data_IF_947080891710
#
_entry.id   IF_947080891710
#
_cell.length_a   1.000
_cell.length_b   1.000
_cell.length_c   1.000
_cell.angle_alpha   90.00
_cell.angle_beta   90.00
_cell.angle_gamma   90.00
#
_symmetry.space_group_name_H-M   'P 1'
#
loop_
_entity.id
_entity.type
_entity.pdbx_description
1 polymer ?
#
# COMPACT_ATOMS: atom_id res chain seq x y z
N UNK A 1 21.34 -2.27 35.41
CA UNK A 1 22.28 -1.02 34.47
C UNK A 1 21.77 -0.97 32.79
N UNK A 2 21.46 -2.74 32.71
CA UNK A 2 21.14 -2.71 31.08
C UNK A 2 19.59 -1.82 30.41
N UNK A 3 18.67 -1.40 31.36
CA UNK A 3 17.32 -1.07 31.54
C UNK A 3 17.61 0.43 30.85
N UNK A 4 18.27 1.25 31.84
CA UNK A 4 18.49 2.61 31.18
C UNK A 4 19.03 2.85 29.98
N UNK A 5 20.70 2.19 29.75
CA UNK A 5 21.19 2.52 28.33
C UNK A 5 20.28 1.80 27.16
N UNK A 6 19.42 0.89 27.13
CA UNK A 6 18.26 0.52 26.37
C UNK A 6 17.04 1.26 26.15
N UNK A 7 16.91 2.40 27.28
CA UNK A 7 15.87 3.44 27.14
C UNK A 7 16.67 4.68 26.03
N UNK A 8 18.03 5.05 26.48
CA UNK A 8 18.76 5.93 25.61
C UNK A 8 18.49 5.48 23.91
N UNK A 9 19.12 4.27 23.85
CA UNK A 9 18.58 4.34 22.43
C UNK A 9 17.11 3.99 21.70
N UNK A 10 16.20 3.77 22.73
CA UNK A 10 14.82 3.53 22.40
C UNK A 10 14.55 4.91 22.07
N UNK A 11 14.78 6.31 22.79
CA UNK A 11 14.19 7.75 22.72
C UNK A 11 15.30 8.52 21.76
N UNK A 12 16.51 7.77 21.17
CA UNK A 12 17.79 8.22 20.15
C UNK A 12 16.62 7.69 18.79
N UNK A 13 16.62 8.89 18.12
CA UNK A 13 15.83 8.74 16.88
C UNK A 13 16.99 8.54 15.80
N UNK A 14 17.87 9.12 15.86
CA UNK A 14 19.29 8.86 15.00
C UNK A 14 20.74 8.20 15.25
N UNK A 15 20.22 7.48 16.67
CA UNK A 15 21.97 6.36 17.24
C UNK A 15 21.14 4.69 16.63
N UNK A 16 22.25 4.29 16.28
CA UNK A 16 22.41 2.79 15.86
C UNK A 16 22.40 2.25 16.95
N UNK A 17 21.59 1.11 17.67
CA UNK A 17 21.46 0.32 19.01
C UNK A 17 23.18 -0.55 18.53
N UNK A 18 23.86 -1.18 19.49
CA UNK A 18 24.77 -1.57 19.29
C UNK A 18 24.59 -3.21 18.41
N UNK A 19 23.15 -3.72 18.23
CA UNK A 19 23.14 -4.55 17.33
C UNK A 19 22.28 -4.06 15.78
N UNK A 20 23.38 -2.94 15.38
CA UNK A 20 22.66 -2.18 13.79
C UNK A 20 21.58 -1.38 13.83
N UNK A 21 20.30 -1.66 14.81
CA UNK A 21 18.90 -1.20 14.77
C UNK A 21 18.91 -0.04 14.79
N UNK A 22 17.65 0.61 14.27
CA UNK A 22 17.09 1.99 14.71
C UNK A 22 16.07 1.45 15.00
N UNK A 23 15.50 1.91 16.37
CA UNK A 23 14.40 1.30 17.40
C UNK A 23 13.27 2.06 16.82
N UNK A 24 13.38 3.87 16.25
CA UNK A 24 12.03 4.17 16.32
C UNK A 24 11.64 4.11 14.35
N UNK A 25 12.48 3.36 14.09
CA UNK A 25 12.07 2.86 12.57
C UNK A 25 11.33 1.56 12.46
N UNK A 26 11.89 0.82 13.71
CA UNK A 26 11.62 -0.80 14.37
C UNK A 26 9.97 -0.65 14.89
N UNK A 27 9.67 0.92 15.32
CA UNK A 27 8.44 0.92 15.96
C UNK A 27 7.17 1.76 14.89
N UNK A 28 8.06 2.31 13.87
CA UNK A 28 7.09 2.97 12.86
C UNK A 28 7.09 1.39 12.07
N UNK A 29 7.47 0.40 11.99
CA UNK A 29 7.28 -0.31 11.32
C UNK A 29 6.00 -1.09 11.82
N UNK A 30 5.84 -1.42 13.25
CA UNK A 30 5.28 -1.63 13.75
C UNK A 30 3.58 -1.29 13.91
N UNK A 31 3.71 0.51 13.61
CA UNK A 31 2.24 0.96 13.43
C UNK A 31 2.10 0.71 11.99
N UNK A 32 2.94 0.30 10.78
CA UNK A 32 2.43 -0.17 9.55
C UNK A 32 1.94 -1.43 9.35
N UNK A 33 2.46 -2.74 10.53
CA UNK A 33 1.52 -3.91 10.43
C UNK A 33 0.21 -4.01 11.17
N UNK A 34 -0.26 -2.76 11.79
CA UNK A 34 -1.61 -2.58 12.67
C UNK A 34 -2.36 -1.55 11.83
N UNK A 35 -1.90 -1.34 10.51
CA UNK A 35 -2.85 -0.59 9.58
C UNK A 35 -3.47 -1.89 8.81
N UNK A 36 -4.65 -1.47 8.14
CA UNK A 36 -5.35 -2.18 7.32
C UNK A 36 -4.63 -2.91 5.83
N UNK A 37 -4.61 -4.04 5.59
CA UNK A 37 -3.92 -4.00 4.67
C UNK A 37 -4.26 -3.32 3.33
N UNK A 38 -2.99 -3.23 2.64
CA UNK A 38 -3.40 -2.70 1.15
C UNK A 38 -2.10 -3.45 0.14
N UNK A 39 -2.88 -3.88 -0.80
CA UNK A 39 -2.36 -4.65 -2.34
C UNK A 39 -2.01 -4.20 -3.30
N UNK A 40 -0.51 -4.04 -4.16
CA UNK A 40 -0.72 -4.03 -5.45
C UNK A 40 -0.22 -4.83 -6.23
N UNK A 41 -0.73 -5.06 -7.09
CA UNK A 41 -0.26 -5.87 -8.24
C UNK A 41 -0.16 -5.51 -9.56
N UNK A 42 0.95 -5.69 -10.23
CA UNK A 42 1.49 -5.69 -11.54
C UNK A 42 1.28 -6.64 -12.69
N UNK A 43 0.90 -6.18 -13.90
CA UNK A 43 0.60 -7.40 -14.96
C UNK A 43 0.80 -6.97 -16.22
N UNK A 44 1.16 -7.34 -17.29
CA UNK A 44 1.54 -6.87 -18.31
C UNK A 44 -0.05 -5.38 -18.93
N UNK A 45 -1.24 -6.27 -18.44
CA UNK A 45 -2.54 -5.13 -18.36
C UNK A 45 -2.30 -3.88 -17.72
N UNK A 46 -1.28 -3.86 -16.30
CA UNK A 46 -1.40 -2.77 -16.40
C UNK A 46 -1.03 -2.57 -14.31
N UNK A 47 -1.56 -2.05 -13.42
CA UNK A 47 -1.05 -2.35 -12.29
C UNK A 47 -3.02 -1.97 -11.50
N UNK A 48 -3.12 -2.73 -10.34
CA UNK A 48 -4.14 -2.85 -9.58
C UNK A 48 -3.70 -2.72 -8.44
N UNK A 49 -4.30 -1.83 -7.28
CA UNK A 49 -3.99 -1.59 -6.26
C UNK A 49 -5.66 -1.42 -5.36
N UNK A 50 -5.30 -2.30 -4.33
CA UNK A 50 -6.62 -2.49 -3.56
C UNK A 50 -6.24 -2.32 -2.07
N UNK A 51 -7.48 -1.88 -1.32
CA UNK A 51 -7.33 -1.58 0.02
C UNK A 51 -8.28 -2.05 1.10
N UNK A 52 -8.37 -2.31 1.94
CA UNK A 52 -9.20 -2.84 3.00
C UNK A 52 -9.82 -1.89 3.98
N UNK A 53 -11.15 -1.70 3.76
CA UNK A 53 -11.67 -0.52 3.96
C UNK A 53 -12.47 -0.59 5.70
N UNK A 54 -11.53 -0.65 6.34
CA UNK A 54 -11.99 -0.91 7.80
C UNK A 54 -12.92 -0.13 8.23
N UNK A 55 -14.17 -0.40 8.47
CA UNK A 55 -15.66 0.47 8.83
C UNK A 55 -15.36 -0.16 10.33
N UNK A 56 -15.18 0.78 11.27
CA UNK A 56 -15.73 0.67 12.50
C UNK A 56 -16.66 0.67 13.34
N UNK A 57 -17.55 1.14 12.72
CA UNK A 57 -18.82 1.56 13.16
C UNK A 57 -19.87 1.61 11.81
N UNK A 58 -20.65 1.21 12.39
CA UNK A 58 -22.35 1.69 11.08
C UNK A 58 -22.35 3.02 10.81
N UNK A 59 -22.22 3.77 12.19
CA UNK A 59 -21.96 5.60 12.16
C UNK A 59 -20.74 6.30 11.24
N UNK A 60 -19.93 5.70 11.00
CA UNK A 60 -18.66 5.79 10.07
C UNK A 60 -19.32 6.41 8.78
N UNK A 61 -18.85 7.16 7.96
CA UNK A 61 -19.22 7.49 6.66
C UNK A 61 -18.03 6.83 5.63
N UNK A 62 -18.58 5.63 5.20
CA UNK A 62 -17.51 4.73 4.48
C UNK A 62 -17.05 5.72 3.53
N UNK A 63 -16.76 6.69 2.67
CA UNK A 63 -16.67 7.27 2.05
C UNK A 63 -15.16 8.08 2.50
N UNK A 64 -15.17 8.47 4.29
CA UNK A 64 -14.42 8.92 4.83
C UNK A 64 -12.87 8.39 5.15
N UNK A 65 -13.02 6.76 4.72
CA UNK A 65 -11.89 6.07 4.74
C UNK A 65 -11.32 6.16 3.19
N UNK A 66 -9.94 7.14 3.15
CA UNK A 66 -9.09 7.31 2.00
C UNK A 66 -8.21 6.44 2.03
N UNK A 67 -7.67 5.85 1.36
CA UNK A 67 -6.12 4.68 1.22
C UNK A 67 -6.16 4.81 0.39
N UNK A 68 -6.84 4.66 -0.98
CA UNK A 68 -6.08 4.78 -2.06
C UNK A 68 -6.15 6.21 -3.24
N UNK A 69 -5.14 7.12 -3.05
CA UNK A 69 -5.12 8.26 -3.83
C UNK A 69 -4.33 8.19 -4.90
N UNK A 70 -4.96 9.10 -5.87
CA UNK A 70 -4.03 9.91 -7.08
C UNK A 70 -2.87 10.23 -6.99
N UNK A 71 -1.74 10.20 -7.37
CA UNK A 71 -0.86 11.05 -7.49
C UNK A 71 -0.38 11.97 -8.73
N UNK A 72 -0.70 11.53 -9.94
CA UNK A 72 -0.53 11.66 -11.12
C UNK A 72 -1.85 11.25 -12.54
N UNK A 73 -1.55 11.55 -13.46
CA UNK A 73 -2.80 11.09 -14.18
C UNK A 73 -2.37 9.51 -14.50
N UNK A 74 -1.32 9.28 -13.99
CA UNK A 74 -0.57 7.58 -14.66
C UNK A 74 -0.05 7.01 -13.37
N UNK A 75 -0.46 7.70 -11.90
CA UNK A 75 0.06 7.34 -10.83
C UNK A 75 -0.36 7.25 -9.42
N UNK A 76 -1.02 5.84 -9.74
CA UNK A 76 -1.74 5.75 -7.90
C UNK A 76 -0.62 5.21 -6.76
N UNK A 77 -1.47 5.32 -5.51
CA UNK A 77 -0.91 5.41 -4.23
C UNK A 77 -1.91 4.59 -3.27
N UNK A 78 -1.02 3.31 -2.81
CA UNK A 78 -2.17 3.17 -1.50
C UNK A 78 -1.53 2.79 -0.56
N UNK A 79 -1.79 3.22 0.57
CA UNK A 79 -1.19 3.21 2.46
C UNK A 79 -1.56 2.36 3.30
N UNK A 80 -0.96 1.70 4.20
CA UNK A 80 -0.60 1.45 5.24
C UNK A 80 -0.21 1.86 6.88
N UNK A 81 -1.30 2.04 7.71
CA UNK A 81 -0.05 2.33 8.73
C UNK A 81 -0.87 3.94 8.95
N UNK A 82 -0.05 4.97 9.81
CA UNK A 82 -0.71 6.19 10.08
C UNK A 82 -1.41 7.23 9.31
N UNK A 83 -2.78 7.42 9.16
CA UNK A 83 -3.34 8.06 8.64
C UNK A 83 -2.74 9.30 7.97
N UNK A 84 -2.84 10.18 8.68
CA UNK A 84 -2.11 11.43 8.94
C UNK A 84 -0.29 11.91 8.58
N UNK A 85 0.61 10.92 8.49
CA UNK A 85 2.00 10.56 7.55
C UNK A 85 1.57 10.16 6.50
N UNK A 86 0.71 9.25 6.07
CA UNK A 86 0.03 9.10 4.76
C UNK A 86 0.01 9.95 4.30
N UNK A 87 -1.00 10.78 4.49
CA UNK A 87 -1.31 12.27 4.01
C UNK A 87 -0.41 13.53 3.62
N UNK A 88 0.54 13.47 4.34
CA UNK A 88 1.92 14.55 4.00
C UNK A 88 2.54 13.58 3.08
N UNK A 89 2.69 12.35 2.89
CA UNK A 89 3.50 12.04 1.75
C UNK A 89 2.97 12.01 0.84
N UNK A 90 1.67 11.64 0.91
CA UNK A 90 0.86 11.71 -0.75
C UNK A 90 0.69 13.56 -1.24
N UNK A 91 0.46 14.18 -0.05
CA UNK A 91 0.11 15.30 -0.65
C UNK A 91 1.94 16.05 -1.45
N UNK A 92 2.91 15.60 -0.92
CA UNK A 92 4.35 15.45 -1.53
C UNK A 92 4.39 15.04 -2.57
N UNK A 93 4.42 13.67 -2.81
CA UNK A 93 4.02 12.83 -3.89
C UNK A 93 3.40 13.99 -5.44
N UNK A 94 2.52 14.50 -5.23
CA UNK A 94 1.10 15.08 -5.63
C UNK A 94 1.97 16.19 -6.10
N UNK A 95 2.64 17.27 -5.14
CA UNK A 95 3.44 18.42 -5.57
C UNK A 95 4.37 18.28 -6.40
N UNK A 96 5.75 16.86 -6.30
CA UNK A 96 7.03 16.34 -6.89
C UNK A 96 6.13 16.36 -7.91
N UNK A 97 5.51 15.80 -8.82
CA UNK A 97 4.73 15.42 -10.07
C UNK A 97 4.11 16.40 -10.78
N UNK A 98 3.74 17.84 -10.18
CA UNK A 98 3.34 18.94 -10.53
C UNK A 98 4.53 19.61 -11.04
N UNK A 99 5.38 20.17 -9.95
CA UNK A 99 6.64 20.85 -10.05
C UNK A 99 7.67 20.00 -11.50
N UNK A 100 7.70 18.59 -11.63
CA UNK A 100 8.33 18.07 -12.45
C UNK A 100 7.60 17.87 -13.95
N UNK A 101 6.12 18.34 -14.01
CA UNK A 101 5.32 18.47 -15.23
C UNK A 101 5.70 20.25 -15.74
N UNK A 102 5.61 21.06 -14.59
CA UNK A 102 6.08 22.56 -15.36
C UNK A 102 7.37 22.76 -15.27
N UNK A 103 8.69 21.82 -15.04
CA UNK A 103 9.75 21.98 -15.44
C UNK A 103 10.29 21.20 -16.42
N UNK A 104 9.87 20.43 -17.05
CA UNK A 104 10.23 19.62 -17.82
C UNK A 104 9.24 19.26 -19.19
N UNK A 105 7.80 20.06 -19.02
CA UNK A 105 6.92 19.65 -19.56
C UNK A 105 6.18 18.30 -20.28
N UNK A 106 6.83 17.41 -18.89
CA UNK A 106 6.39 15.54 -19.42
C UNK A 106 6.02 15.33 -17.98
N UNK A 107 5.11 14.23 -17.82
CA UNK A 107 4.94 13.72 -16.96
C UNK A 107 6.08 13.07 -16.17
N UNK A 108 6.04 12.80 -14.51
CA UNK A 108 7.24 12.53 -13.71
C UNK A 108 6.86 11.05 -13.89
N UNK A 109 8.22 10.18 -13.96
CA UNK A 109 8.31 8.88 -13.82
C UNK A 109 8.09 8.10 -13.07
N UNK A 110 7.74 7.01 -12.71
CA UNK A 110 7.18 5.99 -11.63
C UNK A 110 8.25 5.95 -10.32
N UNK A 111 9.58 5.31 -11.05
CA UNK A 111 10.56 5.17 -10.49
C UNK A 111 11.04 6.53 -9.54
N UNK A 112 11.12 7.64 -10.43
CA UNK A 112 11.36 8.81 -10.11
C UNK A 112 10.80 9.18 -8.97
N UNK A 113 9.55 9.54 -9.08
CA UNK A 113 8.25 9.68 -8.26
C UNK A 113 8.66 8.68 -6.46
N UNK A 114 9.02 7.48 -6.87
CA UNK A 114 9.06 7.16 -6.04
C UNK A 114 10.39 7.18 -5.02
N UNK A 115 11.27 7.61 -5.64
CA UNK A 115 12.76 7.90 -4.94
C UNK A 115 12.41 9.34 -4.05
N UNK A 116 11.75 10.22 -4.94
CA UNK A 116 11.70 11.75 -4.46
C UNK A 116 11.01 11.47 -2.64
N UNK A 117 10.18 10.49 -2.78
CA UNK A 117 9.03 10.69 -1.34
C UNK A 117 10.33 9.50 -0.59
N UNK A 118 10.85 8.43 -1.09
CA UNK A 118 11.51 8.09 -0.10
C UNK A 118 12.65 8.47 0.21
N UNK A 119 13.61 9.55 -0.47
CA UNK A 119 14.48 10.73 -0.04
C UNK A 119 13.61 11.41 1.03
N UNK A 120 12.36 12.06 1.29
CA UNK A 120 11.78 12.66 2.31
C UNK A 120 11.93 11.64 3.24
N UNK A 121 11.47 10.58 3.14
CA UNK A 121 11.01 9.27 4.05
C UNK A 121 12.47 9.74 4.91
N UNK A 122 13.55 9.13 4.38
CA UNK A 122 14.91 8.75 4.73
C UNK A 122 15.24 10.35 5.74
N UNK A 123 15.08 11.67 4.81
CA UNK A 123 15.18 12.68 5.87
C UNK A 123 15.12 12.82 7.25
N UNK A 124 13.85 12.53 7.41
CA UNK A 124 13.21 12.75 8.72
C UNK A 124 13.69 11.41 9.70
N UNK A 125 14.78 10.58 9.49
CA UNK A 125 15.26 9.65 10.22
C UNK A 125 16.32 10.34 10.25
N UNK A 126 16.52 11.18 9.77
CA UNK A 126 17.92 11.52 10.01
C UNK A 126 18.13 13.07 10.83
N UNK A 127 16.80 13.63 11.05
CA UNK A 127 16.89 15.19 11.33
C UNK A 127 16.50 14.77 13.01
N UNK A 128 17.54 15.46 13.91
CA UNK A 128 16.88 14.96 15.69
C UNK A 128 15.14 15.72 15.92
N UNK A 129 14.80 15.02 16.91
CA UNK A 129 13.85 16.03 16.81
C UNK A 129 12.35 15.50 16.61
N UNK A 130 12.75 15.22 15.41
CA UNK A 130 11.55 14.22 14.26
C UNK A 130 11.76 12.94 14.42
N UNK A 131 9.96 12.38 14.69
CA UNK A 131 10.01 10.71 14.40
C UNK A 131 9.85 9.97 12.88
N UNK A 132 10.01 8.82 12.29
CA UNK A 132 9.87 8.72 11.11
C UNK A 132 8.05 8.78 10.80
N UNK A 133 7.85 8.49 9.80
CA UNK A 133 6.48 7.96 9.45
C UNK A 133 6.20 6.92 9.44
N UNK A 134 5.25 6.56 10.41
CA UNK A 134 4.41 5.14 10.97
C UNK A 134 3.70 4.75 10.10
N UNK A 135 4.54 5.39 8.51
CA UNK A 135 3.46 4.56 7.12
C UNK A 135 4.19 3.52 6.13
N UNK A 136 3.57 2.83 5.01
CA UNK A 136 4.10 2.40 4.21
C UNK A 136 3.26 3.05 2.88
N UNK A 137 3.75 2.53 1.60
CA UNK A 137 3.00 3.25 0.60
C UNK A 137 3.48 2.41 -0.55
N UNK A 138 2.59 2.27 -1.44
CA UNK A 138 2.64 1.07 -2.65
C UNK A 138 2.39 2.20 -3.33
N UNK A 139 3.31 2.79 -4.49
CA UNK A 139 3.52 3.68 -6.05
C UNK A 139 3.82 2.49 -7.04
N UNK A 140 2.10 2.76 -7.38
CA UNK A 140 2.34 2.04 -8.75
C UNK A 140 1.75 2.89 -10.08
N UNK A 141 1.88 2.82 -11.11
CA UNK A 141 1.67 3.38 -12.50
C UNK A 141 2.30 2.60 -13.56
N UNK A 142 2.12 3.35 -14.63
CA UNK A 142 2.51 3.02 -16.06
C UNK A 142 3.96 4.12 -16.57
N UNK A 143 4.53 3.27 -16.74
CA UNK A 143 5.78 4.58 -17.36
C UNK A 143 6.46 3.89 -18.96
N UNK A 144 5.98 4.74 -19.76
CA UNK A 144 6.66 4.25 -21.38
C UNK A 144 5.56 2.96 -21.94
N UNK A 145 4.45 3.21 -21.24
CA UNK A 145 3.80 1.36 -21.18
C UNK A 145 4.40 0.63 -21.16
N UNK A 146 5.27 0.79 -19.51
CA UNK A 146 5.84 -0.22 -18.86
C UNK A 146 5.64 0.02 -17.29
N UNK A 147 3.94 -1.28 -16.70
CA UNK A 147 3.47 -1.48 -15.73
C UNK A 147 4.87 -1.54 -14.24
N UNK A 148 4.60 -0.36 -13.35
CA UNK A 148 5.88 -0.56 -12.17
C UNK A 148 4.92 -0.43 -11.24
N UNK A 149 5.27 -0.97 -10.26
CA UNK A 149 5.03 -1.22 -8.91
C UNK A 149 6.23 -0.73 -7.75
N UNK A 150 5.76 -0.23 -6.88
CA UNK A 150 6.89 0.08 -5.79
C UNK A 150 6.58 -0.40 -4.38
N UNK A 151 7.10 -0.54 -3.43
CA UNK A 151 7.01 -0.63 -2.01
C UNK A 151 8.18 0.46 -1.13
N UNK A 152 7.44 1.09 -0.24
CA UNK A 152 8.37 2.12 0.38
C UNK A 152 7.85 1.71 1.63
N UNK A 153 9.05 1.81 2.82
CA UNK A 153 9.11 1.58 4.03
C UNK A 153 9.64 2.66 4.94
N UNK A 154 9.28 2.37 6.26
CA UNK A 154 9.32 3.65 7.26
C UNK A 154 10.93 3.69 7.41
N UNK A 155 11.68 3.29 6.79
CA UNK A 155 13.45 3.58 6.87
C UNK A 155 13.51 4.04 5.13
N UNK A 156 12.49 4.30 4.35
CA UNK A 156 13.04 5.28 3.29
C UNK A 156 13.34 4.36 2.05
N UNK A 157 13.24 3.05 2.44
CA UNK A 157 14.28 2.34 1.20
C UNK A 157 12.91 1.87 0.23
N UNK A 158 12.93 2.33 -1.56
CA UNK A 158 12.53 1.84 -1.92
C UNK A 158 12.61 0.42 -2.73
N UNK A 159 11.53 -0.48 -2.96
CA UNK A 159 11.80 -1.70 -3.61
C UNK A 159 10.82 -2.00 -4.14
N UNK A 160 11.10 -2.45 -5.97
CA UNK A 160 10.43 -2.47 -6.71
C UNK A 160 9.71 -4.38 -6.65
N UNK A 161 8.60 -4.28 -6.78
CA UNK A 161 7.40 -5.53 -6.86
C UNK A 161 6.93 -5.81 -8.36
N UNK A 162 6.73 -7.31 -8.15
CA UNK A 162 6.06 -7.72 -9.35
C UNK A 162 4.38 -7.76 -8.51
N UNK A 163 4.15 -8.37 -6.87
CA UNK A 163 3.36 -8.08 -6.77
C UNK A 163 3.57 -7.96 -4.86
N UNK A 164 2.83 -7.02 -4.05
CA UNK A 164 3.07 -6.32 -3.10
C UNK A 164 1.87 -6.43 -1.96
N UNK A 165 1.89 -7.13 -0.49
CA UNK A 165 1.47 -6.10 0.53
C UNK A 165 1.95 -5.46 1.27
N UNK A 166 1.20 -5.15 1.69
CA UNK A 166 1.26 -3.77 3.12
C UNK A 166 0.32 -3.86 3.83
N UNK A 167 0.52 -3.31 5.56
CA UNK A 167 -0.53 -3.58 6.58
C UNK A 167 -0.62 -5.07 7.38
N UNK A 168 -1.69 -5.04 7.82
CA UNK A 168 -1.75 -6.44 8.83
C UNK A 168 -1.92 -7.79 7.52
N UNK A 169 -1.75 -8.48 8.14
CA UNK A 169 -2.35 -10.05 7.30
C UNK A 169 -1.14 -10.47 6.15
N UNK A 170 -0.10 -9.37 6.09
CA UNK A 170 0.65 -9.31 5.05
C UNK A 170 1.37 -10.23 4.52
N UNK A 171 2.01 -11.47 5.61
CA UNK A 171 2.54 -12.60 5.23
C UNK A 171 1.44 -13.88 4.58
N UNK A 172 0.56 -13.66 5.31
CA UNK A 172 -0.56 -14.91 3.93
C UNK A 172 -1.30 -14.46 2.88
N UNK A 173 -1.14 -12.86 3.02
CA UNK A 173 -1.22 -12.01 1.31
C UNK A 173 -0.67 -12.48 0.87
N UNK A 174 1.18 -12.21 1.07
CA UNK A 174 2.01 -12.45 -0.04
C UNK A 174 2.00 -13.96 -0.46
N UNK A 175 1.67 -14.83 0.56
CA UNK A 175 1.90 -16.27 0.54
C UNK A 175 0.77 -16.68 -0.96
N UNK A 176 -0.13 -16.71 -0.81
CA UNK A 176 -1.38 -16.39 -1.65
C UNK A 176 -0.52 -15.51 -3.11
N UNK A 177 -0.55 -15.03 -2.86
CA UNK A 177 0.23 -13.24 -4.32
C UNK A 177 1.10 -14.39 -4.89
N UNK A 178 2.17 -15.18 -4.17
CA UNK A 178 3.00 -15.91 -5.01
C UNK A 178 3.32 -17.42 -5.66
N UNK A 179 2.01 -17.68 -4.48
CA UNK A 179 1.57 -19.05 -5.59
C UNK A 179 0.83 -19.11 -6.77
N UNK A 180 0.09 -17.57 -6.85
CA UNK A 180 -1.24 -17.63 -8.11
C UNK A 180 -0.65 -16.58 -8.76
N UNK A 181 0.52 -15.47 -8.89
CA UNK A 181 0.96 -14.56 -9.63
C UNK A 181 0.87 -15.13 -11.02
N UNK A 182 0.48 -14.32 -11.87
CA UNK A 182 0.51 -14.75 -13.26
C UNK A 182 0.74 -13.05 -14.19
N UNK A 183 2.30 -12.79 -14.88
CA UNK A 183 2.49 -11.88 -15.57
C UNK A 183 1.82 -11.15 -16.44
N UNK A 184 1.45 -12.45 -16.99
CA UNK A 184 0.65 -12.02 -18.25
C UNK A 184 -0.75 -11.81 -18.60
N UNK A 185 -1.28 -11.80 -16.93
CA UNK A 185 -2.54 -11.57 -16.98
C UNK A 185 -3.11 -10.14 -17.83
N UNK A 186 -4.44 -10.42 -17.79
CA UNK A 186 -5.22 -8.68 -18.03
C UNK A 186 -5.15 -8.16 -16.64
N UNK A 187 -5.85 -6.88 -16.56
CA UNK A 187 -5.67 -5.79 -15.67
C UNK A 187 -6.97 -6.74 -14.68
N UNK A 188 -8.01 -7.12 -15.02
CA UNK A 188 -9.09 -7.71 -14.54
C UNK A 188 -8.35 -9.18 -13.72
N UNK A 189 -7.45 -9.78 -14.54
CA UNK A 189 -6.86 -10.90 -13.09
C UNK A 189 -6.06 -10.52 -12.40
N UNK A 190 -5.21 -9.35 -12.72
CA UNK A 190 -4.82 -8.08 -11.49
C UNK A 190 -5.39 -8.26 -10.45
N UNK A 191 -7.16 -7.72 -10.91
CA UNK A 191 -8.04 -7.45 -10.27
C UNK A 191 -8.25 -8.80 -9.09
N UNK A 192 -8.44 -9.67 -9.78
CA UNK A 192 -8.96 -10.82 -9.37
C UNK A 192 -8.25 -11.57 -7.95
N UNK A 193 -6.87 -11.44 -8.55
CA UNK A 193 -5.88 -11.85 -7.59
C UNK A 193 -5.86 -11.25 -6.07
N UNK A 194 -5.98 -9.71 -6.18
CA UNK A 194 -5.70 -8.64 -5.28
C UNK A 194 -7.12 -9.01 -4.39
N UNK A 195 -8.07 -9.28 -4.72
CA UNK A 195 -9.48 -9.67 -4.01
C UNK A 195 -9.61 -11.04 -3.27
N UNK A 196 -9.12 -12.15 -4.14
CA UNK A 196 -8.90 -13.42 -3.78
C UNK A 196 -7.45 -13.69 -2.65
N UNK A 197 -6.73 -12.73 -2.81
CA UNK A 197 -5.60 -12.37 -1.84
C UNK A 197 -6.63 -12.05 -0.59
N UNK A 198 -6.64 -11.13 -0.39
CA UNK A 198 -7.11 -10.49 1.09
C UNK A 198 -8.29 -11.31 1.81
N UNK A 199 -9.13 -11.57 0.64
CA UNK A 199 -10.53 -12.76 0.89
C UNK A 199 -9.88 -13.60 1.71
N UNK A 200 -8.86 -14.63 1.18
CA UNK A 200 -7.86 -15.85 1.77
C UNK A 200 -7.15 -15.35 2.88
N UNK A 201 -6.56 -14.06 3.30
CA UNK A 201 -5.62 -14.11 4.45
C UNK A 201 -7.08 -13.50 5.32
N UNK A 202 -8.15 -13.32 5.44
CA UNK A 202 -8.71 -12.40 6.01
C UNK A 202 -9.89 -13.74 6.36
N UNK A 203 -9.48 -14.89 5.85
CA UNK A 203 -10.86 -16.05 5.91
C UNK A 203 -12.54 -15.46 6.09
N UNK A 204 -12.72 -14.31 5.40
CA UNK A 204 -14.39 -13.98 5.01
C UNK A 204 -14.68 -13.88 3.66
N UNK A 205 -15.64 -13.44 3.48
CA UNK A 205 -15.92 -13.12 2.64
C UNK A 205 -16.33 -11.10 2.36
N UNK A 206 -15.74 -10.85 0.82
CA UNK A 206 -15.12 -9.31 0.94
C UNK A 206 -16.86 -9.28 0.57
N UNK A 207 -17.18 -7.75 0.50
CA UNK A 207 -18.36 -6.69 0.28
C UNK A 207 -18.08 -5.82 -0.47
N UNK A 208 -18.46 -4.83 -1.34
CA UNK A 208 -17.59 -3.93 -2.14
C UNK A 208 -17.69 -2.58 -0.97
N UNK A 209 -18.36 -2.84 0.37
CA UNK A 209 -18.10 -1.39 1.06
C UNK A 209 -17.07 -1.89 2.14
N UNK A 210 -16.48 -3.09 1.91
CA UNK A 210 -15.46 -3.16 2.59
C UNK A 210 -13.91 -2.93 2.10
N UNK A 211 -13.85 -3.06 0.72
CA UNK A 211 -12.72 -2.50 -0.25
C UNK A 211 -12.66 -1.07 -0.69
N UNK A 212 -11.54 -0.70 -1.28
CA UNK A 212 -11.39 0.03 -2.25
C UNK A 212 -10.67 -0.79 -3.65
N UNK A 213 -10.74 -0.34 -4.72
CA UNK A 213 -9.94 -0.69 -5.38
C UNK A 213 -10.06 0.67 -6.55
N UNK A 214 -8.69 0.22 -7.21
CA UNK A 214 -7.75 1.45 -8.13
C UNK A 214 -7.36 0.47 -9.02
N UNK A 215 -7.43 1.01 -10.58
CA UNK A 215 -6.46 0.77 -11.89
C UNK A 215 -5.40 1.74 -12.02
N UNK A 216 -4.35 1.21 -13.18
CA UNK A 216 -3.69 2.14 -13.37
C UNK A 216 -3.63 1.80 -14.92
N UNK A 217 -3.40 1.48 -15.95
CA UNK A 217 -3.57 1.16 -17.21
C UNK A 217 -2.77 2.34 -18.30
N UNK A 218 -2.44 2.11 -20.00
CA UNK A 218 -1.90 3.22 -20.12
C UNK A 218 -2.84 3.95 -20.81
N UNK A 219 -4.07 3.23 -21.36
CA UNK A 219 -5.13 4.06 -21.96
C UNK A 219 -6.05 5.12 -21.41
N UNK A 220 -6.49 4.54 -19.84
CA UNK A 220 -7.25 5.17 -19.06
C UNK A 220 -6.27 6.07 -17.72
N UNK A 221 -5.64 5.86 -17.42
CA UNK A 221 -4.74 5.72 -16.36
C UNK A 221 -4.91 5.61 -15.42
N UNK A 222 -4.74 6.79 -13.76
CA UNK A 222 -5.36 6.14 -12.87
C UNK A 222 -6.94 6.30 -12.92
N UNK A 223 -7.73 5.14 -12.47
CA UNK A 223 -8.81 5.09 -12.15
C UNK A 223 -9.15 4.40 -11.07
N UNK A 224 -10.22 5.05 -10.35
CA UNK A 224 -10.55 4.35 -9.13
C UNK A 224 -12.07 3.48 -9.52
N UNK A 225 -12.33 2.50 -9.16
CA UNK A 225 -13.49 1.52 -9.32
C UNK A 225 -14.78 2.24 -8.77
N UNK A 226 -15.97 2.35 -9.20
CA UNK A 226 -17.20 2.58 -7.83
C UNK A 226 -17.32 0.87 -7.31
N UNK A 227 -18.25 1.11 -6.37
CA UNK A 227 -18.76 0.30 -5.90
C UNK A 227 -19.52 -0.93 -6.53
N UNK A 228 -20.19 -0.68 -7.61
CA UNK A 228 -21.18 -1.56 -8.69
C UNK A 228 -19.71 -2.30 -9.37
N UNK A 229 -18.72 -1.74 -9.60
CA UNK A 229 -18.01 -1.99 -10.47
C UNK A 229 -17.24 -3.90 -10.10
N UNK A 230 -16.95 -3.17 -8.34
CA UNK A 230 -16.28 -4.29 -6.97
C UNK A 230 -16.93 -5.30 -6.87
N UNK A 231 -18.41 -5.08 -6.82
CA UNK A 231 -19.65 -6.24 -6.85
C UNK A 231 -19.72 -7.04 -7.85
N UNK A 232 -19.44 -6.02 -8.90
CA UNK A 232 -19.31 -7.34 -10.15
C UNK A 232 -17.96 -8.26 -9.88
N UNK A 233 -16.65 -7.61 -10.00
CA UNK A 233 -15.88 -8.21 -10.10
C UNK A 233 -15.96 -8.84 -8.41
N UNK A 234 -16.23 -9.20 -7.09
CA UNK A 234 -16.28 -9.93 -6.49
C UNK A 234 -17.56 -11.21 -6.56
N UNK A 235 -18.67 -10.61 -7.59
CA UNK A 235 -19.18 -12.08 -8.03
C UNK A 235 -18.80 -12.97 -8.79
N UNK A 236 -17.77 -12.22 -9.91
CA UNK A 236 -16.65 -13.15 -10.94
C UNK A 236 -16.14 -14.10 -9.81
N UNK A 237 -15.50 -13.87 -8.51
CA UNK A 237 -15.02 -14.96 -7.68
C UNK A 237 -15.77 -15.63 -7.21
N UNK A 238 -15.00 -17.04 -7.40
CA UNK A 238 -15.72 -18.33 -7.23
C UNK A 238 -14.55 -18.44 -5.44
N UNK A 239 -15.25 -17.86 -4.46
CA UNK A 239 -14.68 -18.52 -3.10
C UNK A 239 -15.36 -19.36 -2.70
N UNK A 240 -14.64 -20.83 -2.34
CA UNK A 240 -14.71 -21.70 -1.43
C UNK A 240 -14.56 -21.58 0.14
N UNK A 241 -15.44 -20.63 0.44
CA UNK A 241 -15.03 -20.97 2.08
C UNK A 241 -16.19 -21.90 2.65
N UNK A 242 -15.26 -22.71 3.05
CA UNK A 242 -16.04 -24.02 3.24
C UNK A 242 -16.59 -23.56 4.80
N UNK A 243 -18.32 -23.32 4.57
CA UNK A 243 -19.22 -23.35 5.86
C UNK A 243 -18.92 -24.20 6.91
N UNK A 244 -18.16 -23.79 7.75
CA UNK A 244 -17.82 -24.54 9.20
C UNK A 244 -18.96 -23.87 10.10
N UNK A 245 -20.03 -23.88 9.70
CA UNK A 245 -21.24 -23.46 10.47
C UNK A 245 -22.42 -25.05 10.37
N UNK A 246 -22.29 -25.69 11.34
CA UNK A 246 -23.70 -26.51 11.47
C UNK A 246 -22.69 -28.29 12.07
N UNK A 247 -21.76 -27.70 13.28
CA UNK A 247 -22.32 -29.17 14.45
C UNK A 247 -21.94 -29.05 15.58
N UNK A 248 -22.72 -27.97 16.41
CA UNK A 248 -22.96 -28.22 17.69
C UNK A 248 -24.25 -28.53 18.28
N UNK A 249 -24.70 -29.72 18.09
CA UNK A 249 -25.96 -30.24 18.78
C UNK A 249 -26.14 -31.20 19.79
#
# INVERSE_FOLDING_TARGET
MQSNQQQAYDRGITIFSPDGRLYQVEYAREAVKRGSASIGVRTDGGVALLADRRIRSSLMEPSSVEKLHKADDHIGIASAGHVADARQLIDFARRQAQVNRLRYEEPIGVETLTKEVTDNIQQYTQVGGARPFGVALIIGGVEDGEPRLYETDPSGVPTEWKSVAIGNDREAILDYLEENYRPDAALDGAIDLALSALATAKDEALDAESVLLSTIDEERGYRRLSDDEIETALSDLDFDFEDEAEDES
#
